data_IF_816476864283
#
_entry.id   IF_816476864283
#
_cell.length_a   1.000
_cell.length_b   1.000
_cell.length_c   1.000
_cell.angle_alpha   90.00
_cell.angle_beta   90.00
_cell.angle_gamma   90.00
#
_symmetry.space_group_name_H-M   'P 1'
#
loop_
_entity.id
_entity.type
_entity.pdbx_description
1 polymer ?
#
# COMPACT_ATOMS: atom_id res chain seq x y z
N UNK A 1 -5.75 -25.75 -39.66
CA UNK A 1 -4.26 -26.09 -38.41
C UNK A 1 -4.60 -24.49 -37.90
N UNK A 2 -5.81 -24.29 -36.85
CA UNK A 2 -6.01 -23.43 -36.48
C UNK A 2 -4.76 -22.71 -35.54
N UNK A 3 -3.87 -21.41 -35.83
CA UNK A 3 -2.74 -20.59 -34.90
C UNK A 3 -3.50 -20.59 -33.34
N UNK A 4 -2.17 -20.98 -32.97
CA UNK A 4 -2.66 -20.56 -31.12
C UNK A 4 -3.22 -19.00 -31.07
N UNK A 5 -4.13 -19.03 -30.08
CA UNK A 5 -4.67 -17.64 -29.47
C UNK A 5 -3.34 -17.07 -29.13
N UNK A 6 -2.71 -16.04 -29.24
CA UNK A 6 -1.72 -15.50 -28.27
C UNK A 6 -2.71 -14.83 -27.50
N UNK A 7 -2.72 -15.15 -26.30
CA UNK A 7 -3.24 -14.91 -24.76
C UNK A 7 -3.29 -13.23 -24.75
N UNK A 8 -4.21 -12.17 -25.14
CA UNK A 8 -3.86 -10.71 -24.83
C UNK A 8 -3.72 -10.37 -23.77
N UNK A 9 -3.39 -9.73 -23.91
CA UNK A 9 -2.31 -9.11 -22.38
C UNK A 9 -3.45 -8.55 -21.16
N UNK A 10 -3.77 -9.32 -20.29
CA UNK A 10 -4.71 -8.37 -19.72
C UNK A 10 -5.01 -7.24 -19.22
N UNK A 11 -5.78 -6.36 -20.22
CA UNK A 11 -5.32 -4.96 -20.34
C UNK A 11 -4.44 -4.32 -19.36
N UNK A 12 -3.61 -4.25 -20.37
CA UNK A 12 -2.71 -2.98 -20.04
C UNK A 12 -3.50 -1.68 -21.11
N UNK A 13 -3.07 -0.68 -20.09
CA UNK A 13 -3.99 0.52 -20.55
C UNK A 13 -5.99 0.35 -20.44
N UNK A 14 -6.28 0.65 -19.29
CA UNK A 14 -6.62 2.35 -18.70
C UNK A 14 -5.90 3.14 -17.90
N UNK A 15 -5.32 3.73 -18.75
CA UNK A 15 -4.41 4.41 -18.13
C UNK A 15 -4.96 5.56 -16.51
N UNK A 16 -4.49 4.90 -15.52
CA UNK A 16 -4.42 5.70 -14.40
C UNK A 16 -3.71 7.10 -14.77
N UNK A 17 -4.34 8.05 -15.07
CA UNK A 17 -3.97 9.63 -15.64
C UNK A 17 -2.97 9.42 -16.67
N UNK A 18 -3.10 9.35 -18.31
CA UNK A 18 -2.02 9.80 -19.29
C UNK A 18 -2.47 10.93 -19.45
N UNK A 19 -1.71 12.12 -19.00
CA UNK A 19 -1.99 13.45 -19.05
C UNK A 19 -2.54 14.33 -18.51
N UNK A 20 -2.70 15.08 -17.74
CA UNK A 20 -3.33 16.00 -16.67
C UNK A 20 -3.84 15.56 -15.20
N UNK A 21 -3.16 14.58 -14.77
CA UNK A 21 -3.33 14.21 -13.16
C UNK A 21 -2.36 15.21 -12.72
N UNK A 22 -2.83 16.24 -12.65
CA UNK A 22 -1.92 17.21 -11.49
C UNK A 22 -1.20 16.37 -10.43
N UNK A 23 -1.64 15.37 -9.38
CA UNK A 23 -1.16 15.07 -8.38
C UNK A 23 -0.94 13.42 -8.56
N UNK A 24 -0.33 12.51 -9.71
CA UNK A 24 0.03 11.32 -9.92
C UNK A 24 -0.36 10.46 -8.77
N UNK A 25 -1.60 9.89 -8.72
CA UNK A 25 -1.75 8.51 -8.58
C UNK A 25 -2.21 7.66 -9.32
N UNK A 26 -1.27 6.39 -9.33
CA UNK A 26 -1.70 5.43 -10.17
C UNK A 26 -2.33 4.41 -9.65
N UNK A 27 -3.22 4.91 -8.61
CA UNK A 27 -4.14 3.79 -7.65
C UNK A 27 -5.38 3.91 -7.53
N UNK A 28 -6.33 3.24 -7.64
CA UNK A 28 -8.10 2.83 -7.76
C UNK A 28 -8.29 2.24 -6.77
N UNK A 29 -9.77 2.14 -6.22
CA UNK A 29 -10.51 1.00 -5.43
C UNK A 29 -10.73 0.50 -6.56
N UNK A 30 -10.88 -1.00 -6.23
CA UNK A 30 -11.99 -1.38 -6.97
C UNK A 30 -12.76 -2.73 -6.79
N UNK A 31 -13.68 -2.71 -7.68
CA UNK A 31 -14.60 -4.23 -6.83
C UNK A 31 -13.44 -5.17 -6.97
N UNK A 32 -14.17 -5.97 -5.83
CA UNK A 32 -12.80 -7.30 -5.77
C UNK A 32 -13.40 -8.33 -6.67
N UNK A 33 -14.45 -8.54 -7.67
CA UNK A 33 -15.10 -8.90 -8.70
C UNK A 33 -13.59 -8.85 -10.08
N UNK A 34 -13.55 -8.15 -9.96
CA UNK A 34 -12.40 -7.79 -11.12
C UNK A 34 -11.18 -7.49 -11.11
N UNK A 35 -10.28 -8.08 -9.83
CA UNK A 35 -8.98 -7.91 -9.10
C UNK A 35 -8.33 -8.65 -10.20
N UNK A 36 -8.78 -9.85 -10.80
CA UNK A 36 -7.82 -10.15 -11.58
C UNK A 36 -7.87 -10.06 -13.13
N UNK A 37 -8.17 -8.44 -13.35
CA UNK A 37 -8.12 -7.77 -14.73
C UNK A 37 -6.94 -6.83 -14.69
N UNK A 38 -6.27 -6.83 -13.28
CA UNK A 38 -5.35 -5.57 -12.55
C UNK A 38 -4.03 -6.61 -12.57
N UNK A 39 -2.75 -6.39 -12.99
CA UNK A 39 -1.37 -6.97 -12.19
C UNK A 39 -1.35 -6.94 -11.13
N UNK A 40 -1.64 -5.53 -10.71
CA UNK A 40 -1.32 -5.42 -8.97
C UNK A 40 -1.80 -5.20 -7.98
N UNK A 41 -2.67 -5.41 -7.33
CA UNK A 41 -3.64 -5.32 -5.93
C UNK A 41 -2.95 -5.57 -4.57
N UNK A 42 -3.54 -4.32 -4.16
CA UNK A 42 -3.48 -4.87 -2.70
C UNK A 42 -4.71 -4.94 -1.92
N UNK A 43 -4.80 -6.23 -1.36
CA UNK A 43 -5.90 -6.63 -0.77
C UNK A 43 -6.26 -6.70 0.79
N UNK A 44 -6.91 -5.52 1.29
CA UNK A 44 -7.15 -5.35 2.50
C UNK A 44 -8.43 -6.06 3.46
N UNK A 45 -8.01 -6.43 3.80
CA UNK A 45 -9.18 -7.13 5.09
C UNK A 45 -9.36 -6.88 6.55
N UNK A 46 -10.66 -6.14 7.00
CA UNK A 46 -10.43 -6.00 7.97
C UNK A 46 -10.83 -7.20 9.24
N UNK A 47 -10.02 -7.56 9.79
CA UNK A 47 -10.50 -8.75 10.68
C UNK A 47 -10.96 -8.26 12.38
N UNK A 48 -10.98 -7.14 12.40
CA UNK A 48 -11.39 -6.81 13.77
C UNK A 48 -13.24 -6.52 13.57
N UNK A 49 -13.71 -7.50 15.18
CA UNK A 49 -15.14 -7.38 15.51
C UNK A 49 -15.68 -6.27 14.97
N UNK A 50 -15.32 -5.41 15.58
CA UNK A 50 -16.52 -4.37 16.29
C UNK A 50 -15.98 -2.77 15.92
N UNK A 51 -14.60 -2.39 15.00
CA UNK A 51 -13.87 -1.50 14.51
C UNK A 51 -14.07 -1.53 13.01
N UNK A 52 -14.23 -0.35 12.61
CA UNK A 52 -14.10 0.11 11.21
C UNK A 52 -12.50 0.92 10.83
N UNK A 53 -12.08 0.65 9.80
CA UNK A 53 -10.60 1.46 9.05
C UNK A 53 -11.02 2.35 8.50
N UNK A 54 -10.07 3.52 8.32
CA UNK A 54 -9.93 4.50 7.39
C UNK A 54 -8.70 4.26 6.88
N UNK A 55 -8.44 4.32 5.62
CA UNK A 55 -7.35 4.10 4.69
C UNK A 55 -7.27 5.43 3.67
N UNK A 56 -5.80 5.41 3.97
CA UNK A 56 -5.08 6.70 3.14
C UNK A 56 -4.11 6.60 2.41
N UNK A 57 -4.27 6.07 1.08
CA UNK A 57 -3.17 5.73 -0.28
C UNK A 57 -2.75 6.28 -0.85
N UNK A 58 -1.40 6.85 -0.60
CA UNK A 58 -0.48 8.04 -1.59
C UNK A 58 0.63 7.44 -2.40
N UNK A 59 1.21 8.14 -3.39
CA UNK A 59 2.59 8.00 -3.55
C UNK A 59 2.96 8.89 -2.66
N UNK A 60 4.69 8.06 -2.39
CA UNK A 60 5.45 8.87 -1.15
C UNK A 60 6.50 9.97 -1.44
N UNK A 61 6.50 10.00 -2.97
CA UNK A 61 7.09 11.15 -3.41
C UNK A 61 6.33 11.48 -5.11
N UNK A 62 6.30 12.88 -4.81
CA UNK A 62 5.70 13.71 -5.81
C UNK A 62 6.60 14.03 -7.06
N UNK A 63 5.88 14.49 -8.20
CA UNK A 63 6.74 14.69 -9.20
C UNK A 63 7.45 15.73 -9.25
N UNK A 64 7.75 16.47 -8.10
CA UNK A 64 9.36 16.70 -8.25
C UNK A 64 10.39 15.64 -7.33
N UNK A 65 9.92 14.58 -7.33
CA UNK A 65 10.55 13.68 -6.55
C UNK A 65 11.16 14.07 -5.13
N UNK A 66 10.22 14.95 -4.65
CA UNK A 66 10.31 14.89 -3.15
C UNK A 66 9.23 13.88 -2.44
N UNK A 67 9.57 13.72 -0.87
CA UNK A 67 8.82 12.94 -0.24
C UNK A 67 7.55 14.26 0.30
N UNK A 68 6.50 14.32 -0.80
CA UNK A 68 5.16 15.14 -0.41
C UNK A 68 4.28 13.96 0.13
N UNK A 69 3.92 13.07 -0.84
CA UNK A 69 2.45 12.52 -0.44
C UNK A 69 1.67 12.16 0.66
N UNK A 70 2.78 11.95 1.84
CA UNK A 70 2.00 11.69 2.94
C UNK A 70 1.79 12.65 3.99
N UNK A 71 1.63 13.98 2.97
CA UNK A 71 0.76 15.17 3.57
C UNK A 71 -0.38 15.31 3.40
N UNK A 72 -0.92 15.52 4.09
CA UNK A 72 -2.60 15.78 3.22
C UNK A 72 -2.51 16.82 3.02
N UNK A 73 -1.57 17.91 3.65
CA UNK A 73 -2.01 19.55 2.78
C UNK A 73 -1.52 19.27 1.38
N UNK A 74 -1.19 18.76 1.23
CA UNK A 74 -0.02 18.84 -0.67
C UNK A 74 -0.47 18.23 -1.46
N UNK A 75 -1.81 17.06 -0.75
CA UNK A 75 -2.55 16.20 -2.19
C UNK A 75 -3.35 15.01 -1.34
N UNK A 76 -4.50 15.35 -2.07
CA UNK A 76 -5.63 14.22 -1.65
C UNK A 76 -4.88 12.39 -1.85
N UNK A 77 -5.34 11.69 -0.90
CA UNK A 77 -5.27 10.40 -1.15
C UNK A 77 -6.00 9.88 -1.55
N UNK A 78 -5.88 8.43 -2.32
CA UNK A 78 -7.08 7.49 -2.16
C UNK A 78 -7.40 7.20 -1.01
N UNK A 79 -8.83 7.30 -0.65
CA UNK A 79 -9.29 7.24 0.73
C UNK A 79 -10.51 6.09 0.46
N UNK A 80 -10.74 5.51 1.43
CA UNK A 80 -11.80 4.45 1.68
C UNK A 80 -11.98 4.08 3.09
N UNK A 81 -13.14 3.19 3.62
CA UNK A 81 -13.58 2.65 4.98
C UNK A 81 -13.79 1.39 4.78
N UNK A 82 -12.94 0.46 5.86
CA UNK A 82 -13.25 -1.05 5.76
C UNK A 82 -14.09 -1.22 6.86
N UNK A 83 -15.02 -1.35 7.55
CA UNK A 83 -16.43 -1.73 8.00
C UNK A 83 -15.49 -3.55 8.50
N UNK A 84 -16.12 -3.92 9.67
CA UNK A 84 -15.89 -5.51 10.03
C UNK A 84 -15.98 -6.29 9.66
N UNK A 85 -14.87 -7.45 8.94
CA UNK A 85 -15.03 -8.66 8.03
C UNK A 85 -15.11 -8.32 6.42
N UNK A 86 -15.08 -6.61 5.77
CA UNK A 86 -14.92 -6.69 4.70
C UNK A 86 -13.32 -6.53 4.10
N UNK A 87 -13.64 -6.94 2.75
CA UNK A 87 -12.73 -6.84 1.78
C UNK A 87 -12.42 -5.73 1.09
N UNK A 88 -11.65 -4.58 0.78
CA UNK A 88 -11.78 -3.93 -0.19
C UNK A 88 -10.00 -4.01 -1.45
N UNK A 89 -10.13 -3.62 -1.87
CA UNK A 89 -9.15 -3.85 -3.33
C UNK A 89 -8.41 -2.53 -3.85
N UNK A 90 -7.52 -2.40 -3.87
CA UNK A 90 -6.92 -1.28 -4.21
C UNK A 90 -5.64 -1.73 -5.59
N UNK A 91 -5.86 -1.50 -6.56
CA UNK A 91 -5.55 -1.45 -8.03
C UNK A 91 -4.88 -0.58 -8.48
N UNK A 92 -3.45 -1.07 -8.22
CA UNK A 92 -2.13 -0.28 -8.88
C UNK A 92 -1.20 -0.27 -10.19
N UNK A 93 -1.09 0.56 -10.28
CA UNK A 93 -0.42 0.24 -11.78
C UNK A 93 0.97 1.09 -11.68
N UNK A 94 1.95 0.09 -12.61
CA UNK A 94 3.54 0.47 -12.25
C UNK A 94 3.79 1.70 -12.57
N UNK A 95 4.73 1.89 -11.34
CA UNK A 95 5.12 3.62 -11.74
C UNK A 95 6.25 3.75 -12.62
N UNK A 96 6.34 4.09 -13.41
CA UNK A 96 7.03 4.70 -14.54
C UNK A 96 7.97 5.87 -14.15
N UNK A 97 7.91 5.94 -13.28
CA UNK A 97 8.76 7.51 -12.75
C UNK A 97 10.45 7.09 -12.32
N UNK A 98 11.25 8.05 -12.56
CA UNK A 98 12.60 7.56 -12.99
C UNK A 98 13.27 8.16 -11.05
N UNK A 99 12.64 8.25 -10.26
CA UNK A 99 13.24 7.65 -8.80
C UNK A 99 12.27 7.32 -8.68
N UNK A 100 13.09 6.23 -7.93
CA UNK A 100 12.75 5.03 -6.62
C UNK A 100 11.04 5.55 -5.64
N UNK A 101 10.27 4.94 -6.45
CA UNK A 101 8.92 6.11 -6.02
C UNK A 101 8.13 4.07 -5.18
N UNK A 102 7.99 4.46 -4.34
CA UNK A 102 7.27 3.99 -2.96
C UNK A 102 6.07 4.47 -2.96
N UNK A 103 4.52 3.72 -3.16
CA UNK A 103 3.73 4.22 -2.50
C UNK A 103 3.07 3.31 -1.22
N UNK A 104 2.41 4.49 -0.42
CA UNK A 104 2.09 3.86 1.26
C UNK A 104 0.52 3.72 1.30
N UNK A 105 -0.46 3.09 1.88
CA UNK A 105 -1.47 2.98 2.33
C UNK A 105 -0.85 3.01 3.96
N UNK A 106 -2.13 4.37 4.98
CA UNK A 106 -1.96 4.06 6.23
C UNK A 106 -3.17 3.86 6.21
N UNK A 107 -3.44 3.22 7.79
CA UNK A 107 -4.59 3.38 8.45
C UNK A 107 -4.76 3.10 9.64
N UNK A 108 -6.06 3.71 10.36
CA UNK A 108 -6.46 4.19 11.50
C UNK A 108 -7.86 3.87 11.63
N UNK A 109 -8.07 3.46 13.16
CA UNK A 109 -9.48 3.91 13.27
C UNK A 109 -10.29 4.16 13.12
N UNK A 110 -11.60 4.19 12.70
CA UNK A 110 -12.59 5.36 12.04
C UNK A 110 -12.72 6.63 13.21
N UNK A 111 -11.79 7.77 12.32
CA UNK A 111 -12.42 8.85 13.73
C UNK A 111 -12.48 9.88 12.56
N UNK A 112 -13.13 10.65 12.89
CA UNK A 112 -13.97 12.07 12.02
C UNK A 112 -12.72 12.35 11.60
N UNK A 113 -11.58 12.73 12.02
CA UNK A 113 -10.06 12.91 11.36
C UNK A 113 -9.34 11.98 11.62
N UNK A 114 -8.23 11.50 10.36
CA UNK A 114 -7.32 10.73 10.52
C UNK A 114 -5.72 11.38 11.23
N UNK A 115 -5.89 10.79 12.18
CA UNK A 115 -4.23 11.15 12.72
C UNK A 115 -2.86 11.71 11.89
N UNK A 116 -2.32 12.51 12.12
CA UNK A 116 -1.17 13.05 11.73
C UNK A 116 -0.48 13.19 12.31
N UNK A 117 0.83 12.84 12.05
CA UNK A 117 2.34 13.09 13.17
C UNK A 117 2.44 14.42 13.28
N UNK A 118 3.24 14.98 14.62
CA UNK A 118 4.10 16.64 15.09
C UNK A 118 4.25 17.58 13.44
N UNK A 119 4.74 16.53 12.63
CA UNK A 119 5.07 17.06 11.02
C UNK A 119 3.91 17.25 9.96
N UNK A 120 2.72 16.68 10.54
CA UNK A 120 1.37 16.73 9.60
C UNK A 120 1.45 15.72 8.57
N UNK A 121 2.29 14.50 8.83
CA UNK A 121 2.11 13.08 7.95
C UNK A 121 1.42 12.35 8.24
N UNK A 122 0.19 11.24 7.38
CA UNK A 122 -0.22 10.74 8.17
C UNK A 122 0.20 9.45 8.95
N UNK A 123 -0.26 9.53 10.43
CA UNK A 123 0.45 8.62 11.37
C UNK A 123 -0.53 7.31 11.20
N UNK A 124 0.47 6.62 12.47
CA UNK A 124 -0.16 5.14 12.41
C UNK A 124 0.96 3.69 11.39
N UNK A 125 0.40 2.88 10.78
CA UNK A 125 0.81 1.62 10.43
C UNK A 125 0.78 2.61 8.85
N UNK A 126 1.53 2.09 8.02
CA UNK A 126 1.61 2.18 6.69
C UNK A 126 2.03 0.83 6.21
N UNK A 127 1.45 0.22 5.18
CA UNK A 127 1.97 -0.70 4.17
C UNK A 127 2.49 0.18 3.40
N UNK A 128 3.75 0.17 2.82
CA UNK A 128 4.74 0.66 1.90
C UNK A 128 4.70 -0.22 0.95
N UNK A 129 4.91 -0.10 -0.08
CA UNK A 129 4.93 -1.08 -1.13
C UNK A 129 5.40 0.18 -2.69
N UNK A 130 6.38 -1.09 -3.63
CA UNK A 130 6.51 -0.68 -4.93
C UNK A 130 6.29 -2.10 -5.73
N UNK A 131 5.15 -1.58 -7.04
CA UNK A 131 5.02 -2.58 -7.60
C UNK A 131 5.58 -2.94 -9.16
N UNK A 132 6.64 -3.73 -9.29
CA UNK A 132 6.88 -4.00 -10.71
C UNK A 132 7.79 -3.12 -11.52
N UNK A 133 8.35 -2.11 -10.93
CA UNK A 133 8.97 -1.18 -11.04
C UNK A 133 10.12 -1.42 -12.29
N UNK A 134 10.54 -0.91 -13.03
CA UNK A 134 12.44 -1.18 -13.83
C UNK A 134 12.86 -0.75 -13.12
N UNK A 135 12.87 -0.09 -12.19
CA UNK A 135 14.06 -0.33 -11.11
C UNK A 135 14.62 -1.36 -10.19
N UNK A 136 13.79 -1.89 -10.05
CA UNK A 136 13.61 -3.53 -9.38
C UNK A 136 13.67 -4.58 -10.32
N UNK A 137 13.87 -4.60 -11.61
CA UNK A 137 13.81 -5.35 -12.67
C UNK A 137 12.85 -6.07 -12.46
N UNK A 138 11.58 -5.12 -12.36
CA UNK A 138 10.38 -5.49 -12.02
C UNK A 138 9.53 -6.30 -11.05
N UNK A 139 10.41 -6.54 -10.54
CA UNK A 139 10.06 -7.06 -8.79
C UNK A 139 9.46 -6.51 -7.98
N UNK A 140 7.82 -6.75 -7.51
CA UNK A 140 7.54 -6.12 -5.91
C UNK A 140 8.27 -6.29 -4.71
N UNK A 141 8.03 -5.43 -4.03
CA UNK A 141 8.69 -4.84 -2.53
C UNK A 141 7.02 -4.54 -1.88
N UNK A 142 7.05 -5.21 -0.83
CA UNK A 142 6.49 -4.46 0.84
C UNK A 142 6.10 -5.00 1.66
N UNK A 143 6.18 -3.50 2.80
CA UNK A 143 6.76 -3.82 3.87
C UNK A 143 5.48 -3.33 5.00
N UNK A 144 5.59 -3.59 6.03
CA UNK A 144 5.14 -2.81 7.23
C UNK A 144 5.61 -1.97 7.66
N UNK A 145 5.35 -0.45 7.88
CA UNK A 145 6.51 0.22 8.87
C UNK A 145 5.13 1.06 9.94
N UNK A 146 6.18 1.09 10.87
CA UNK A 146 5.62 2.13 11.62
C UNK A 146 6.36 3.41 12.17
N UNK A 147 7.42 3.64 11.11
CA UNK A 147 8.49 5.02 11.35
C UNK A 147 7.87 5.87 11.68
N UNK A 148 6.30 6.45 11.02
CA UNK A 148 5.51 7.63 11.01
C UNK A 148 4.89 7.80 12.67
N UNK A 149 5.12 6.87 13.66
CA UNK A 149 4.18 6.42 14.50
C UNK A 149 4.97 6.16 15.64
N UNK A 150 4.59 6.90 17.19
CA UNK A 150 5.65 6.09 18.16
C UNK A 150 5.15 4.79 18.66
N UNK A 151 5.53 3.81 19.22
CA UNK A 151 4.86 3.16 19.55
C UNK A 151 3.76 3.28 20.53
N UNK A 152 2.74 2.57 21.14
CA UNK A 152 1.56 2.77 22.17
C UNK A 152 0.39 2.14 21.36
N UNK A 153 -0.73 1.94 22.35
CA UNK A 153 -2.22 1.36 21.88
C UNK A 153 -2.82 1.81 20.86
N UNK A 154 -2.73 2.66 20.54
CA UNK A 154 -3.35 3.50 19.15
C UNK A 154 -2.60 3.03 17.91
N UNK A 155 -2.18 2.10 18.14
CA UNK A 155 -0.85 1.58 16.51
C UNK A 155 -1.88 0.50 16.56
N UNK A 156 -3.01 0.63 15.35
CA UNK A 156 -3.69 -1.15 15.07
C UNK A 156 -2.94 -2.51 14.61
N UNK A 157 -1.76 -2.41 14.78
CA UNK A 157 -1.02 -3.56 13.78
C UNK A 157 -1.09 -3.48 12.05
N UNK A 158 -0.21 -4.30 11.76
CA UNK A 158 -0.21 -4.63 10.41
C UNK A 158 0.34 -5.35 10.08
N UNK A 159 -0.09 -6.10 9.20
CA UNK A 159 0.04 -7.62 8.61
C UNK A 159 0.00 -7.64 7.19
N UNK A 160 1.39 -7.92 5.96
CA UNK A 160 1.02 -8.02 4.92
C UNK A 160 1.77 -9.59 4.74
N UNK A 161 1.40 -9.83 3.77
CA UNK A 161 1.11 -11.27 2.94
C UNK A 161 1.45 -11.52 1.75
N UNK A 162 2.00 -12.08 0.92
CA UNK A 162 2.61 -13.01 -0.20
C UNK A 162 2.86 -14.02 -0.06
N UNK A 163 2.50 -15.05 -0.79
CA UNK A 163 3.79 -16.31 -1.18
C UNK A 163 3.93 -16.99 -0.24
N UNK A 164 3.18 -17.01 1.56
CA UNK A 164 3.65 -17.70 2.62
C UNK A 164 5.07 -16.69 3.13
N UNK A 165 5.40 -15.81 2.83
CA UNK A 165 6.18 -14.69 3.58
C UNK A 165 5.30 -13.90 4.29
N UNK A 166 5.88 -13.39 5.20
CA UNK A 166 4.69 -11.92 6.15
C UNK A 166 4.96 -11.19 6.79
N UNK A 167 5.29 -9.75 6.84
CA UNK A 167 5.76 -8.40 7.01
C UNK A 167 4.52 -8.34 8.35
N UNK A 168 5.20 -7.70 9.73
CA UNK A 168 4.09 -8.11 10.46
C UNK A 168 4.65 -6.64 11.82
N UNK A 169 3.64 -6.12 11.76
CA UNK A 169 3.70 -4.85 13.04
C UNK A 169 2.91 -5.39 14.01
N UNK A 170 3.40 -5.97 15.16
CA UNK A 170 2.06 -6.09 15.81
C UNK A 170 1.20 -5.13 16.62
N UNK A 171 0.11 -5.43 17.57
CA UNK A 171 -0.69 -4.27 17.97
C UNK A 171 0.32 -3.55 18.94
N UNK A 172 0.58 -2.02 19.23
CA UNK A 172 1.22 -1.50 20.27
C UNK A 172 2.46 -0.71 19.27
N UNK A 173 2.90 -1.56 18.33
CA UNK A 173 3.72 -0.92 17.31
C UNK A 173 5.49 -1.22 17.86
N UNK A 174 5.52 -1.64 18.80
CA UNK A 174 6.64 -2.18 19.91
C UNK A 174 7.67 -3.10 19.27
N UNK A 175 6.65 -4.83 18.25
CA UNK A 175 7.58 -5.64 18.22
C UNK A 175 6.55 -6.11 16.36
N UNK A 176 7.56 -6.66 16.02
CA UNK A 176 7.58 -6.78 14.31
C UNK A 176 8.49 -7.82 14.20
N UNK A 177 7.91 -8.43 13.26
CA UNK A 177 8.72 -9.62 12.22
C UNK A 177 8.43 -8.94 10.70
N UNK A 178 10.19 -8.97 10.36
CA UNK A 178 10.19 -8.81 8.82
C UNK A 178 10.07 -7.10 8.43
N UNK A 179 9.41 -5.93 9.72
CA UNK A 179 8.95 -4.90 9.18
C UNK A 179 9.55 -4.15 9.75
N UNK A 180 9.89 -2.63 9.64
CA UNK A 180 10.41 -1.45 10.15
C UNK A 180 9.49 -0.86 11.33
N UNK A 181 10.11 -0.53 12.54
CA UNK A 181 9.56 0.03 13.80
C UNK A 181 10.77 0.99 14.29
N UNK A 182 10.14 1.99 14.88
CA UNK A 182 11.66 2.73 15.63
C UNK A 182 13.45 2.20 15.36
N UNK A 183 14.23 2.57 14.96
CA UNK A 183 15.61 2.81 15.50
C UNK A 183 15.91 1.87 13.89
N UNK A 184 15.06 1.33 13.23
CA UNK A 184 15.66 0.05 11.92
C UNK A 184 15.54 0.96 10.75
N UNK A 185 15.29 2.36 10.41
CA UNK A 185 16.01 2.70 9.55
C UNK A 185 17.07 2.76 8.99
N UNK A 186 17.98 1.53 9.12
CA UNK A 186 19.29 1.18 8.60
C UNK A 186 19.22 -0.01 8.13
N UNK A 187 18.46 -0.93 8.32
CA UNK A 187 18.03 -2.13 8.01
C UNK A 187 17.45 -2.27 6.37
N UNK A 188 18.29 -2.58 5.84
CA UNK A 188 17.70 -2.57 3.85
C UNK A 188 17.10 -4.14 3.97
N UNK A 189 16.22 -4.23 2.42
CA UNK A 189 15.37 -5.40 1.90
C UNK A 189 14.56 -6.12 3.48
N UNK A 190 14.12 -5.42 4.23
CA UNK A 190 12.46 -6.30 5.11
C UNK A 190 11.38 -6.19 4.30
N UNK A 191 10.36 -7.25 4.61
CA UNK A 191 9.01 -7.40 3.95
C UNK A 191 9.39 -8.51 2.62
N UNK A 192 8.52 -7.88 1.73
CA UNK A 192 8.19 -8.40 1.10
C UNK A 192 8.77 -8.49 -0.11
N UNK A 193 9.89 -9.90 -0.65
CA UNK A 193 10.45 -9.66 -1.72
C UNK A 193 9.74 -10.43 -3.19
N UNK A 194 9.01 -9.92 -4.06
CA UNK A 194 8.16 -10.88 -4.82
C UNK A 194 8.84 -11.06 -6.17
N UNK A 195 9.26 -11.98 -6.99
CA UNK A 195 9.48 -11.53 -8.30
C UNK A 195 8.54 -11.17 -8.92
N UNK A 196 9.39 -10.60 -10.54
CA UNK A 196 8.28 -10.22 -11.46
C UNK A 196 7.52 -11.14 -11.77
N UNK A 197 6.09 -10.24 -11.91
CA UNK A 197 4.63 -10.92 -12.84
C UNK A 197 3.40 -10.44 -12.35
N UNK A 198 2.20 -11.39 -12.12
CA UNK A 198 0.91 -10.29 -11.58
C UNK A 198 0.91 -10.70 -9.87
N UNK A 199 1.03 -9.62 -9.31
CA UNK A 199 0.78 -9.81 -7.71
C UNK A 199 -0.02 -9.70 -7.19
N UNK A 200 -0.64 -10.17 -6.13
CA UNK A 200 -1.63 -9.51 -5.03
C UNK A 200 -1.05 -9.69 -3.66
N UNK A 201 -0.77 -8.56 -3.06
CA UNK A 201 -0.49 -8.65 -1.64
C UNK A 201 -1.90 -8.57 -0.77
N UNK A 202 -2.21 -9.47 0.67
CA UNK A 202 -3.13 -9.38 0.81
C UNK A 202 -2.85 -8.78 2.56
N UNK A 203 -3.22 -7.16 2.50
CA UNK A 203 -3.12 -6.50 3.88
C UNK A 203 -4.18 -6.83 4.84
N UNK A 204 -3.84 -7.44 6.30
CA UNK A 204 -4.89 -7.49 7.52
C UNK A 204 -4.72 -6.04 8.55
N UNK A 205 -5.83 -5.62 8.08
CA UNK A 205 -6.70 -4.66 9.08
C UNK A 205 -6.90 -4.84 10.25
N UNK A 206 -6.97 -3.99 11.37
CA UNK A 206 -7.57 -4.32 12.30
C UNK A 206 -7.49 -5.71 13.26
N UNK A 207 -5.97 -6.29 13.30
CA UNK A 207 -5.14 -7.55 14.09
C UNK A 207 -5.07 -6.14 15.68
N UNK A 208 -5.84 -6.91 16.73
CA UNK A 208 -5.67 -6.54 18.15
C UNK A 208 -5.70 -7.05 19.26
#
# INVERSE_FOLDING_TARGET
MASPLSLSPRQSYIPFCVNNCEWNSNMMIVPNTITSQYSYILSFQNIAANQTYQVKCFNVKGSNGGYNGMFPSNYAPVSFTIAPGVTKSLAVEEMQHPHKSSAACAWAPGTTNFPLTQLGMYAGVWAEFSFGGQWGDGWTSAVCSALATPPGPAVPGCRLHHGGVYSTIWPGGAVADNAYISGETSIDALGLNIPPGNVTIQATVGFS
#
